data_IF_636224162040
#
_entry.id   IF_636224162040
#
_cell.length_a   1.000
_cell.length_b   1.000
_cell.length_c   1.000
_cell.angle_alpha   90.00
_cell.angle_beta   90.00
_cell.angle_gamma   90.00
#
_symmetry.space_group_name_H-M   'P 1'
#
loop_
_entity.id
_entity.type
_entity.pdbx_description
1 polymer ?
#
# COMPACT_ATOMS: atom_id res chain seq x y z
N UNK A 1 20.02 -5.53 5.00
CA UNK A 1 18.15 -5.97 5.17
C UNK A 1 17.33 -5.08 5.39
N UNK A 2 16.01 -4.92 4.56
CA UNK A 2 15.34 -4.24 5.38
C UNK A 2 14.19 -4.65 6.91
N UNK A 3 13.57 -3.73 6.97
CA UNK A 3 12.45 -4.11 8.15
C UNK A 3 11.49 -4.13 7.49
N UNK A 4 10.18 -4.55 8.13
CA UNK A 4 8.82 -4.15 7.71
C UNK A 4 8.13 -4.49 9.08
N UNK A 5 7.36 -3.74 9.65
CA UNK A 5 6.45 -3.46 10.69
C UNK A 5 4.82 -3.40 10.25
N UNK A 6 3.89 -4.15 10.82
CA UNK A 6 2.75 -4.38 10.85
C UNK A 6 2.00 -4.27 12.31
N UNK A 7 1.20 -2.95 12.09
CA UNK A 7 0.41 -2.52 12.95
C UNK A 7 -1.65 -2.56 13.10
N UNK A 8 -2.12 -2.35 13.74
CA UNK A 8 -3.52 -2.76 13.99
C UNK A 8 -4.13 -1.83 15.21
N UNK A 9 -4.45 -1.00 14.39
CA UNK A 9 -4.95 -0.18 15.83
C UNK A 9 -6.67 0.31 15.25
N UNK A 10 -7.92 -0.73 16.74
CA UNK A 10 -9.16 -0.55 16.51
C UNK A 10 -9.54 1.65 16.64
N UNK A 11 -10.28 1.85 16.00
CA UNK A 11 -11.00 2.81 15.81
C UNK A 11 -12.57 2.92 16.03
N UNK A 12 -13.21 3.98 16.14
CA UNK A 12 -14.26 4.00 16.38
C UNK A 12 -15.50 3.92 14.66
N UNK A 13 -15.96 2.20 15.06
CA UNK A 13 -16.62 1.76 13.21
C UNK A 13 -15.44 1.15 12.66
N UNK A 14 -13.98 1.18 12.65
CA UNK A 14 -13.23 0.41 12.05
C UNK A 14 -11.64 0.29 12.36
N UNK A 15 -11.23 -0.60 12.25
CA UNK A 15 -9.89 -1.10 12.19
C UNK A 15 -9.01 -0.30 11.56
N UNK A 16 -8.02 0.17 11.60
CA UNK A 16 -6.79 0.64 10.85
C UNK A 16 -5.93 -0.06 11.14
N UNK A 17 -4.96 -0.67 9.34
CA UNK A 17 -3.95 -1.29 9.90
C UNK A 17 -2.85 -0.64 8.87
N UNK A 18 -2.01 -0.46 9.03
CA UNK A 18 -0.43 -0.34 8.52
C UNK A 18 0.79 -1.30 8.66
N UNK A 19 1.12 -0.87 6.97
CA UNK A 19 2.47 -1.70 6.61
C UNK A 19 3.25 -1.08 6.31
N UNK A 20 4.07 -0.99 7.28
CA UNK A 20 5.20 -0.03 6.80
C UNK A 20 6.52 -0.66 6.50
N UNK A 21 7.59 -0.35 5.34
CA UNK A 21 8.63 -0.79 4.85
C UNK A 21 9.86 -0.01 5.03
N UNK A 22 10.95 -0.19 5.41
CA UNK A 22 12.76 0.49 5.19
C UNK A 22 13.19 0.12 3.46
N UNK A 23 12.54 0.10 2.49
CA UNK A 23 12.34 0.32 1.62
C UNK A 23 13.37 1.71 0.66
N UNK A 24 13.24 1.13 -0.80
CA UNK A 24 13.32 2.60 -1.67
C UNK A 24 12.11 3.43 -1.92
N UNK A 25 11.28 3.41 -1.36
CA UNK A 25 9.99 4.19 -1.46
C UNK A 25 9.57 4.42 -2.91
N UNK A 26 9.16 5.16 -2.83
CA UNK A 26 7.85 5.28 -3.96
C UNK A 26 7.71 7.00 -4.20
N UNK A 27 8.25 7.24 -5.97
CA UNK A 27 8.53 8.88 -6.50
C UNK A 27 6.70 9.23 -5.80
N UNK A 28 6.40 10.90 -5.33
CA UNK A 28 5.29 11.43 -4.77
C UNK A 28 4.30 11.19 -6.60
N UNK A 29 4.71 11.40 -7.80
CA UNK A 29 3.78 11.57 -8.83
C UNK A 29 3.53 9.79 -8.75
N UNK A 30 3.72 8.87 -8.54
CA UNK A 30 3.74 7.53 -8.31
C UNK A 30 2.76 6.95 -7.58
N UNK A 31 2.86 8.28 -6.01
CA UNK A 31 2.00 7.11 -4.76
C UNK A 31 0.66 7.25 -5.34
N UNK A 32 -0.72 8.00 -6.03
CA UNK A 32 -1.90 7.86 -6.20
C UNK A 32 -2.20 6.59 -7.26
N UNK A 33 -0.97 6.22 -8.02
CA UNK A 33 -0.96 5.13 -9.62
C UNK A 33 -0.85 4.29 -8.79
N UNK A 34 0.19 3.52 -7.93
CA UNK A 34 0.27 2.39 -7.77
C UNK A 34 -0.86 1.48 -7.26
N UNK A 35 -1.86 1.89 -7.37
CA UNK A 35 -3.00 1.30 -7.04
C UNK A 35 -3.76 0.60 -8.23
N UNK A 36 -3.67 1.04 -9.38
CA UNK A 36 -3.66 0.97 -10.83
C UNK A 36 -3.23 -0.62 -11.23
N UNK A 37 -4.61 -1.34 -12.00
CA UNK A 37 -3.74 -2.33 -12.30
C UNK A 37 -2.52 -2.41 -13.28
N UNK A 38 -1.54 -3.38 -13.07
CA UNK A 38 -0.19 -3.42 -14.22
C UNK A 38 0.32 -2.33 -13.98
N UNK A 39 -0.08 -1.41 -13.23
CA UNK A 39 1.01 -0.32 -13.25
C UNK A 39 2.46 -0.60 -12.61
N UNK A 40 3.51 0.02 -12.69
CA UNK A 40 4.35 -0.38 -12.38
C UNK A 40 5.51 1.50 -12.22
N UNK A 41 5.93 1.36 -11.29
CA UNK A 41 6.76 2.30 -11.21
C UNK A 41 8.50 2.58 -11.58
N UNK A 42 8.92 1.75 -11.60
CA UNK A 42 9.70 1.01 -12.19
C UNK A 42 9.88 0.76 -13.50
N UNK A 43 9.75 0.90 -14.91
CA UNK A 43 9.84 0.79 -16.26
C UNK A 43 10.63 -0.27 -16.74
N UNK A 44 11.89 -0.03 -16.35
CA UNK A 44 13.22 -0.70 -16.55
C UNK A 44 13.25 -1.85 -16.20
N UNK A 45 13.37 -2.80 -16.62
CA UNK A 45 13.78 -4.17 -16.65
C UNK A 45 14.11 -4.82 -15.35
N UNK A 46 13.85 -5.51 -14.60
CA UNK A 46 14.25 -6.39 -13.89
C UNK A 46 13.63 -7.19 -12.68
N UNK A 47 12.38 -6.32 -12.11
CA UNK A 47 11.60 -6.62 -10.84
C UNK A 47 10.24 -7.93 -11.58
N UNK A 48 10.41 -8.87 -10.96
CA UNK A 48 9.29 -9.68 -10.94
C UNK A 48 8.04 -9.44 -9.91
N UNK A 49 6.98 -9.70 -11.09
CA UNK A 49 5.85 -8.70 -10.32
C UNK A 49 4.98 -8.20 -11.87
N UNK A 50 3.76 -8.38 -11.66
CA UNK A 50 2.54 -8.48 -12.49
C UNK A 50 1.86 -6.95 -12.64
N UNK A 51 2.37 -5.95 -11.28
CA UNK A 51 1.25 -5.15 -11.13
C UNK A 51 0.19 -5.33 -10.82
N UNK A 52 0.42 -6.39 -10.28
CA UNK A 52 -1.55 -6.96 -9.90
C UNK A 52 -1.58 -6.67 -8.51
N UNK A 53 -0.40 -6.90 -7.37
CA UNK A 53 -1.00 -6.93 -5.59
C UNK A 53 -1.45 -5.80 -5.57
N UNK A 54 -1.35 -4.83 -5.19
CA UNK A 54 -1.94 -3.23 -4.73
C UNK A 54 -3.32 -3.53 -5.31
N UNK A 55 -3.53 -3.35 -6.81
CA UNK A 55 -4.82 -3.10 -7.42
C UNK A 55 -5.88 -4.73 -6.89
N UNK A 56 -5.48 -5.50 -6.25
CA UNK A 56 -6.07 -6.77 -5.33
C UNK A 56 -6.21 -6.19 -4.45
N UNK A 57 -5.06 -5.61 -3.43
CA UNK A 57 -5.71 -5.54 -1.87
C UNK A 57 -6.59 -4.09 -2.13
N UNK A 58 -6.67 -3.49 -3.23
CA UNK A 58 -7.27 -2.18 -3.28
C UNK A 58 -8.85 -2.67 -2.83
N UNK A 59 -8.81 -3.64 -4.36
CA UNK A 59 -10.22 -4.24 -4.75
C UNK A 59 -10.95 -5.35 -3.09
N UNK A 60 -9.96 -5.81 -2.51
CA UNK A 60 -10.46 -6.25 -1.11
C UNK A 60 -10.56 -5.55 -0.28
N UNK A 61 -10.11 -4.44 0.04
CA UNK A 61 -10.13 -3.52 1.15
C UNK A 61 -11.85 -3.07 0.55
N UNK A 62 -11.74 -2.46 -0.49
CA UNK A 62 -13.30 -1.58 -1.21
C UNK A 62 -14.17 -2.53 -0.77
N UNK A 63 -14.30 -3.87 -1.21
CA UNK A 63 -15.53 -4.87 -0.86
C UNK A 63 -15.56 -5.09 0.67
N UNK A 64 -15.00 -4.95 1.47
CA UNK A 64 -15.32 -4.88 2.45
C UNK A 64 -15.35 -3.15 3.02
N UNK A 65 -15.78 -1.98 2.51
CA UNK A 65 -16.33 -0.83 2.84
C UNK A 65 -15.19 -0.17 3.07
N UNK A 66 -14.27 -0.76 3.15
CA UNK A 66 -12.32 -0.05 3.42
C UNK A 66 -12.72 1.40 2.50
N UNK A 67 -11.24 1.73 3.09
CA UNK A 67 -10.00 2.74 2.25
C UNK A 67 -8.86 2.24 2.53
N UNK A 68 -7.96 2.41 1.08
CA UNK A 68 -6.51 1.92 1.11
C UNK A 68 -6.27 3.46 0.36
N UNK A 69 -4.29 3.45 1.34
CA UNK A 69 -3.43 4.78 1.24
C UNK A 69 -2.23 4.45 0.92
N UNK A 70 -1.06 5.07 0.48
CA UNK A 70 -0.25 5.12 0.87
C UNK A 70 0.33 6.61 1.16
N UNK A 71 1.31 6.31 2.43
CA UNK A 71 2.23 7.58 2.49
C UNK A 71 3.49 6.87 2.22
N UNK A 72 4.68 7.87 1.77
CA UNK A 72 5.59 7.42 1.42
C UNK A 72 6.96 8.86 0.48
N UNK A 73 8.14 8.33 1.45
CA UNK A 73 9.05 8.91 0.50
C UNK A 73 10.44 8.56 0.12
N UNK A 74 10.75 8.55 -1.23
CA UNK A 74 12.07 8.38 -1.66
C UNK A 74 12.89 8.27 -1.44
N UNK A 75 14.09 7.17 -0.80
CA UNK A 75 14.49 6.36 -0.58
C UNK A 75 14.49 6.52 1.23
N UNK A 76 13.18 6.94 1.90
CA UNK A 76 12.98 6.25 3.13
C UNK A 76 12.19 5.33 3.54
N UNK A 77 11.60 4.76 2.81
CA UNK A 77 10.15 3.65 2.54
C UNK A 77 8.96 3.99 2.54
N UNK A 78 8.20 3.09 2.46
CA UNK A 78 6.69 3.92 2.46
C UNK A 78 5.61 3.10 3.51
N UNK A 79 4.50 3.62 3.88
CA UNK A 79 3.52 3.13 5.03
C UNK A 79 2.27 2.79 3.92
N UNK A 80 2.15 1.65 3.94
CA UNK A 80 0.26 1.52 3.15
C UNK A 80 -0.48 1.08 4.57
N UNK A 81 -1.68 2.36 4.12
CA UNK A 81 -2.25 2.00 5.03
C UNK A 81 -3.71 1.23 4.29
N UNK A 82 -4.65 0.90 5.53
CA UNK A 82 -6.04 0.38 5.12
C UNK A 82 -6.92 0.13 6.27
N UNK A 83 -8.40 0.49 6.08
CA UNK A 83 -9.18 0.26 6.82
C UNK A 83 -10.39 -0.64 6.73
N UNK A 84 -10.89 -1.55 7.31
CA UNK A 84 -12.22 -2.40 7.39
C UNK A 84 -13.00 -1.85 8.51
N UNK A 85 -14.33 -1.14 8.18
CA UNK A 85 -15.42 -1.52 9.20
C UNK A 85 -15.72 -2.61 10.24
N UNK A 86 -15.71 -2.49 11.68
CA UNK A 86 -15.81 -3.48 12.56
C UNK A 86 -17.04 -3.47 13.33
N UNK A 87 -18.20 -3.27 12.99
CA UNK A 87 -19.65 -2.89 13.14
C UNK A 87 -20.46 -2.99 11.74
#
# INVERSE_FOLDING_TARGET
>A
GGEVVLQAEAGMGEVRFAVRDTGIGIPEEDVTRIFERFYRVDKSRAGSGTGLGLSIAKHIVEAHNGKIWAESIEGQGSTFFFTIPNL
#
